data_IF_822371119639
#
_entry.id   IF_822371119639
#
_cell.length_a   1.000
_cell.length_b   1.000
_cell.length_c   1.000
_cell.angle_alpha   90.00
_cell.angle_beta   90.00
_cell.angle_gamma   90.00
#
_symmetry.space_group_name_H-M   'P 1'
#
loop_
_entity.id
_entity.type
_entity.pdbx_description
1 polymer ?
#
# COMPACT_ATOMS: atom_id res chain seq x y z
N UNK A 1 8.83 -1.45 18.25
CA UNK A 1 7.47 -1.78 17.73
C UNK A 1 7.35 -1.00 16.55
N UNK A 2 7.03 -1.94 15.22
CA UNK A 2 6.99 -1.26 13.88
C UNK A 2 5.08 -0.27 13.93
N UNK A 3 5.17 0.72 13.66
CA UNK A 3 3.75 1.06 13.52
C UNK A 3 2.78 0.87 12.52
N UNK A 4 1.66 0.84 12.31
CA UNK A 4 0.93 0.70 11.40
C UNK A 4 0.62 1.48 10.60
N UNK A 5 1.35 1.48 9.49
CA UNK A 5 1.07 2.15 8.15
C UNK A 5 0.28 1.49 6.95
N UNK A 6 -0.14 1.89 6.66
CA UNK A 6 -1.11 1.73 5.43
C UNK A 6 -0.64 2.09 4.22
N UNK A 7 -0.83 1.49 2.99
CA UNK A 7 -0.73 1.98 1.92
C UNK A 7 -1.72 2.48 0.86
N UNK A 8 -1.62 3.47 0.29
CA UNK A 8 -2.75 3.70 -1.05
C UNK A 8 -3.26 3.30 -2.12
N UNK A 9 -4.26 2.35 -2.05
CA UNK A 9 -4.75 1.71 -3.19
C UNK A 9 -4.24 0.31 -3.42
N UNK A 10 -2.63 0.15 -2.70
CA UNK A 10 -2.17 -1.01 -2.92
C UNK A 10 -1.86 -1.61 -1.66
N UNK A 11 -1.89 -2.64 -0.98
CA UNK A 11 -2.00 -3.08 -0.15
C UNK A 11 -2.12 -4.79 0.34
N UNK A 12 -1.59 -5.27 1.19
CA UNK A 12 -1.91 -6.60 1.57
C UNK A 12 -3.20 -6.87 2.59
N UNK A 13 -4.19 -8.41 2.34
CA UNK A 13 -5.20 -8.32 2.68
C UNK A 13 -5.57 -8.01 3.84
N UNK A 14 -4.39 -7.83 5.02
CA UNK A 14 -4.55 -7.02 5.83
C UNK A 14 -4.95 -6.06 6.52
N UNK A 15 -4.45 -4.83 5.62
CA UNK A 15 -4.97 -3.53 5.52
C UNK A 15 -6.16 -3.34 4.42
N UNK A 16 -6.46 -4.30 3.48
CA UNK A 16 -7.62 -3.81 3.19
C UNK A 16 -8.85 -4.68 2.86
N UNK A 17 -8.49 -5.68 3.35
CA UNK A 17 -9.77 -6.26 4.00
C UNK A 17 -10.08 -7.06 5.63
N UNK A 18 -8.96 -6.65 6.34
CA UNK A 18 -8.89 -6.52 7.77
C UNK A 18 -9.08 -8.26 8.24
N UNK A 19 -8.36 -9.35 7.03
CA UNK A 19 -8.24 -10.61 7.31
C UNK A 19 -6.54 -11.17 7.23
N UNK A 20 -6.62 -12.26 8.68
CA UNK A 20 -5.31 -12.97 8.62
C UNK A 20 -5.38 -14.99 7.91
N UNK A 21 -4.49 -15.31 7.93
CA UNK A 21 -4.26 -16.72 7.65
C UNK A 21 -4.11 -17.41 8.86
N UNK A 22 -5.41 -18.25 8.67
CA UNK A 22 -4.80 -19.55 10.31
C UNK A 22 -3.79 -19.90 10.20
N UNK A 23 -2.82 -19.98 11.14
CA UNK A 23 -1.73 -20.52 11.49
C UNK A 23 -2.54 -21.90 11.97
N UNK A 24 -1.95 -22.95 10.78
CA UNK A 24 -1.88 -24.38 10.93
C UNK A 24 -0.57 -24.91 11.87
N UNK A 25 -0.57 -24.42 13.45
CA UNK A 25 -0.05 -25.32 14.61
C UNK A 25 0.59 -26.42 13.87
N UNK A 26 1.74 -26.95 13.06
CA UNK A 26 2.37 -27.83 12.84
C UNK A 26 3.06 -28.94 14.15
N UNK A 27 1.88 -28.83 15.28
CA UNK A 27 2.56 -29.85 15.95
C UNK A 27 1.12 -30.65 16.01
N UNK A 28 1.25 -32.03 15.92
CA UNK A 28 -0.09 -32.83 16.45
C UNK A 28 -0.04 -33.35 17.95
N UNK A 29 -1.09 -32.25 18.31
CA UNK A 29 -1.63 -32.08 19.89
C UNK A 29 -3.70 -32.49 19.39
N UNK A 30 -3.53 -33.49 19.71
CA UNK A 30 -5.09 -34.09 20.00
C UNK A 30 -6.44 -32.67 21.18
N UNK A 31 -6.72 -31.22 20.43
CA UNK A 31 -6.90 -30.44 20.72
C UNK A 31 -7.65 -29.16 19.13
N UNK A 32 -9.07 -30.13 18.56
CA UNK A 32 -9.18 -28.95 17.77
C UNK A 32 -9.69 -27.78 18.57
N UNK A 33 -9.07 -26.61 18.53
CA UNK A 33 -8.83 -25.44 19.19
C UNK A 33 -8.79 -24.51 17.40
N UNK A 34 -9.61 -24.49 16.53
CA UNK A 34 -9.43 -23.73 15.27
C UNK A 34 -9.96 -22.63 16.14
N UNK A 35 -8.62 -21.77 16.18
CA UNK A 35 -8.01 -20.37 16.81
C UNK A 35 -7.38 -19.57 16.46
N UNK A 36 -7.68 -18.66 15.18
CA UNK A 36 -7.07 -17.86 15.29
C UNK A 36 -6.55 -16.74 16.13
N UNK A 37 -5.84 -16.44 16.27
CA UNK A 37 -4.95 -15.88 17.64
C UNK A 37 -5.44 -14.38 17.37
N UNK A 38 -6.71 -14.09 19.13
CA UNK A 38 -7.18 -13.08 18.68
C UNK A 38 -6.31 -11.62 18.62
N UNK A 39 -5.17 -11.76 18.87
CA UNK A 39 -4.17 -10.73 19.03
C UNK A 39 -4.03 -10.44 17.59
N UNK A 40 -3.85 -11.53 16.69
CA UNK A 40 -3.46 -11.48 15.01
C UNK A 40 -4.63 -10.59 14.83
N UNK A 41 -5.64 -11.09 14.75
CA UNK A 41 -7.48 -10.85 14.35
C UNK A 41 -7.60 -9.45 15.09
N UNK A 42 -7.07 -9.05 15.95
CA UNK A 42 -7.20 -7.36 16.78
C UNK A 42 -6.69 -6.71 15.54
N UNK A 43 -4.93 -6.79 15.52
CA UNK A 43 -4.17 -6.44 14.79
C UNK A 43 -4.49 -5.76 13.39
N UNK A 44 -5.09 -7.06 12.83
CA UNK A 44 -5.94 -6.99 11.10
C UNK A 44 -6.91 -5.87 11.55
N UNK A 45 -7.97 -6.28 12.24
CA UNK A 45 -8.80 -4.69 12.50
C UNK A 45 -7.93 -3.62 12.64
N UNK A 46 -7.28 -3.45 13.45
CA UNK A 46 -6.44 -2.32 13.45
C UNK A 46 -5.54 -1.67 12.17
N UNK A 47 -5.39 -2.22 10.93
CA UNK A 47 -4.53 -2.30 9.65
C UNK A 47 -5.56 -1.65 9.44
N UNK A 48 -7.07 -2.77 9.01
CA UNK A 48 -7.78 -2.19 8.32
C UNK A 48 -8.52 -0.81 8.49
N UNK A 49 -8.71 -0.50 9.94
CA UNK A 49 -9.02 0.89 10.06
C UNK A 49 -8.00 1.99 10.13
N UNK A 50 -6.80 1.83 9.86
CA UNK A 50 -6.07 2.48 9.13
C UNK A 50 -6.00 2.94 7.78
N UNK A 51 -6.07 2.02 6.66
CA UNK A 51 -6.45 1.75 5.40
C UNK A 51 -7.23 2.62 5.78
N UNK A 52 -8.72 2.26 6.07
CA UNK A 52 -9.89 2.87 6.11
C UNK A 52 -9.91 4.51 6.33
N UNK A 53 -9.02 4.85 7.17
CA UNK A 53 -8.82 6.12 7.63
C UNK A 53 -8.19 7.05 6.77
N UNK A 54 -6.92 6.26 5.72
CA UNK A 54 -5.93 6.84 4.56
C UNK A 54 -6.88 7.30 3.34
N UNK A 55 -7.98 6.20 3.10
CA UNK A 55 -8.21 6.18 1.99
C UNK A 55 -9.85 7.61 1.80
N UNK A 56 -9.91 7.49 3.34
CA UNK A 56 -11.58 8.49 3.65
C UNK A 56 -10.60 9.83 3.51
N UNK A 57 -9.83 9.80 4.23
CA UNK A 57 -8.95 11.12 4.35
C UNK A 57 -8.33 12.04 2.83
N UNK A 58 -8.33 11.13 1.79
CA UNK A 58 -7.67 11.87 0.80
C UNK A 58 -9.09 11.45 -0.40
N UNK A 59 -10.12 10.50 -0.51
CA UNK A 59 -10.37 10.49 -1.66
C UNK A 59 -11.88 10.93 -1.10
N UNK A 60 -12.41 11.43 0.10
CA UNK A 60 -14.13 11.91 0.70
C UNK A 60 -14.20 12.73 -0.32
N UNK A 61 -13.50 13.75 -0.20
CA UNK A 61 -13.80 15.33 -1.29
C UNK A 61 -13.21 14.74 -3.03
N UNK A 62 -12.84 13.64 -3.39
CA UNK A 62 -12.56 13.32 -5.08
C UNK A 62 -14.43 13.40 -5.47
N UNK A 63 -14.41 14.22 -6.45
CA UNK A 63 -15.37 13.70 -7.68
C UNK A 63 -15.35 12.54 -8.76
N UNK A 64 -15.86 11.93 -8.58
CA UNK A 64 -15.63 10.71 -9.80
C UNK A 64 -16.36 9.21 -8.76
N UNK A 65 -16.55 8.03 -10.08
CA UNK A 65 -17.42 6.93 -9.63
C UNK A 65 -15.89 6.05 -9.05
N UNK A 66 -14.85 6.64 -9.22
CA UNK A 66 -13.74 5.47 -8.79
C UNK A 66 -13.50 6.05 -6.88
N UNK A 67 -12.84 7.08 -7.16
CA UNK A 67 -13.03 7.40 -5.62
C UNK A 67 -14.36 7.34 -4.68
N UNK A 68 -15.00 7.55 -5.24
CA UNK A 68 -16.60 7.07 -4.64
C UNK A 68 -16.52 5.50 -4.26
N UNK A 69 -16.40 4.18 -5.28
CA UNK A 69 -16.60 2.98 -4.98
C UNK A 69 -15.80 2.92 -4.01
N UNK A 70 -14.46 3.61 -4.33
CA UNK A 70 -12.98 2.69 -3.34
C UNK A 70 -13.42 3.71 -1.97
N UNK A 71 -14.13 4.92 -1.27
CA UNK A 71 -14.95 5.34 0.08
C UNK A 71 -16.47 4.54 0.43
N UNK A 72 -16.78 3.92 -0.62
CA UNK A 72 -17.99 2.94 -0.77
C UNK A 72 -17.99 1.12 -0.06
N UNK A 73 -16.90 1.32 -0.41
CA UNK A 73 -16.17 -0.03 -0.12
C UNK A 73 -15.39 -0.08 1.35
N UNK A 74 -15.12 0.70 1.43
CA UNK A 74 -14.35 0.94 2.90
C UNK A 74 -15.64 1.28 3.83
N UNK A 75 -16.61 1.87 3.55
CA UNK A 75 -17.76 2.71 4.41
C UNK A 75 -18.53 1.41 4.42
N UNK A 76 -18.81 0.67 3.77
CA UNK A 76 -19.31 -0.36 3.87
C UNK A 76 -19.26 -1.93 4.39
N UNK A 77 -17.67 -2.44 4.22
CA UNK A 77 -17.10 -3.51 4.53
C UNK A 77 -17.25 -3.66 5.72
N UNK A 78 -17.27 -4.96 6.42
CA UNK A 78 -17.15 -5.07 7.61
C UNK A 78 -16.15 -6.32 7.70
N UNK A 79 -14.91 -6.51 8.14
CA UNK A 79 -14.03 -7.43 8.46
C UNK A 79 -14.22 -9.03 8.71
N UNK A 80 -15.46 -8.30 10.26
CA UNK A 80 -15.77 -9.67 10.68
C UNK A 80 -16.63 -10.57 9.94
N UNK A 81 -17.14 -10.13 9.05
CA UNK A 81 -18.42 -10.97 8.60
C UNK A 81 -17.52 -11.24 6.55
N UNK A 82 -15.79 -11.11 6.66
CA UNK A 82 -15.54 -11.38 5.82
C UNK A 82 -15.97 -12.86 4.98
N UNK A 83 -15.89 -13.86 5.89
CA UNK A 83 -15.98 -15.36 5.81
C UNK A 83 -17.20 -15.67 4.89
N UNK A 84 -18.56 -14.65 5.50
CA UNK A 84 -19.77 -15.07 4.87
C UNK A 84 -19.96 -14.21 3.54
N UNK A 85 -18.39 -13.95 2.89
CA UNK A 85 -18.40 -13.40 1.52
C UNK A 85 -18.17 -14.66 0.84
N UNK A 86 -18.98 -15.11 -0.40
CA UNK A 86 -18.61 -16.61 -0.77
C UNK A 86 -17.12 -16.06 -1.85
N UNK A 87 -16.82 -15.18 -2.44
CA UNK A 87 -15.73 -14.67 -3.02
C UNK A 87 -14.03 -14.86 -2.39
N UNK A 88 -14.68 -13.89 -0.95
CA UNK A 88 -13.43 -13.72 -0.38
C UNK A 88 -13.22 -15.06 0.57
N UNK A 89 -14.55 -15.89 1.18
CA UNK A 89 -14.09 -17.21 1.19
C UNK A 89 -13.30 -18.01 0.48
N UNK A 90 -13.85 -18.45 -1.07
CA UNK A 90 -13.06 -19.00 -1.62
C UNK A 90 -11.42 -19.29 -1.99
N UNK A 91 -11.41 -17.90 -2.21
CA UNK A 91 -9.94 -17.27 -2.25
C UNK A 91 -9.30 -16.66 -1.21
N UNK A 92 -9.48 -17.29 0.44
CA UNK A 92 -8.99 -17.20 1.13
C UNK A 92 -7.67 -17.51 1.74
N UNK A 93 -7.25 -18.50 1.33
CA UNK A 93 -5.72 -19.06 1.09
C UNK A 93 -4.85 -17.90 0.43
N UNK A 94 -5.27 -17.43 -1.00
CA UNK A 94 -4.22 -17.02 -2.04
C UNK A 94 -4.28 -15.18 -1.37
N UNK A 95 -5.37 -15.24 -0.89
CA UNK A 95 -5.51 -13.66 0.00
C UNK A 95 -4.41 -13.04 0.91
N UNK A 96 -4.53 -14.35 1.85
CA UNK A 96 -3.75 -14.77 2.85
C UNK A 96 -2.22 -14.93 2.89
N UNK A 97 -1.57 -15.42 2.04
CA UNK A 97 -0.30 -16.00 1.26
C UNK A 97 0.45 -15.05 1.28
N UNK A 98 -0.19 -13.33 1.18
CA UNK A 98 0.99 -11.97 1.40
C UNK A 98 0.88 -11.87 0.51
N UNK A 99 0.07 -11.77 -0.93
CA UNK A 99 0.01 -11.11 -2.01
C UNK A 99 -0.41 -9.33 -2.08
N UNK A 100 0.18 -8.20 -2.70
CA UNK A 100 -1.11 -6.91 -2.72
C UNK A 100 -2.50 -7.18 -3.19
N UNK A 101 -3.20 -6.57 -2.93
CA UNK A 101 -4.58 -6.44 -3.41
C UNK A 101 -4.60 -4.76 -3.72
N UNK A 102 -5.12 -4.93 -4.19
CA UNK A 102 -5.54 -3.92 -5.31
C UNK A 102 -6.90 -2.82 -5.77
N UNK A 103 -7.79 -2.13 -6.48
CA UNK A 103 -8.59 -1.67 -6.43
C UNK A 103 -9.00 -1.62 -8.06
N UNK A 104 -10.21 -2.21 -8.78
CA UNK A 104 -10.19 -2.80 -10.41
C UNK A 104 -11.71 -2.21 -10.49
N UNK A 105 -11.83 -1.15 -10.99
CA UNK A 105 -13.47 -0.59 -10.53
C UNK A 105 -13.20 -0.37 -12.75
N UNK A 106 -14.76 -0.38 -13.16
CA UNK A 106 -15.29 -0.06 -14.50
C UNK A 106 -13.96 -0.28 -15.53
N UNK A 107 -13.28 -1.33 -15.11
CA UNK A 107 -11.83 -2.38 -16.41
C UNK A 107 -10.54 -1.15 -16.09
N UNK A 108 -10.51 -0.67 -15.03
CA UNK A 108 -9.36 0.44 -14.52
C UNK A 108 -8.59 -0.27 -13.39
N UNK A 109 -7.27 0.11 -13.32
CA UNK A 109 -6.97 0.78 -11.42
C UNK A 109 -7.17 1.61 -11.05
N UNK A 110 -7.39 1.74 -9.85
CA UNK A 110 -8.02 3.10 -9.44
C UNK A 110 -6.87 4.02 -8.93
N UNK A 111 -5.68 3.46 -9.48
CA UNK A 111 -4.54 4.40 -9.48
C UNK A 111 -4.43 5.05 -11.09
N UNK A 112 -5.00 4.46 -11.90
CA UNK A 112 -4.95 4.93 -13.30
C UNK A 112 -6.05 6.11 -13.32
N UNK A 113 -6.61 6.46 -12.37
CA UNK A 113 -8.20 7.37 -12.44
C UNK A 113 -7.29 8.97 -12.36
N UNK A 114 -7.30 9.95 -13.27
CA UNK A 114 -6.41 11.06 -13.07
C UNK A 114 -7.21 11.68 -11.81
N UNK A 115 -8.16 11.82 -11.28
CA UNK A 115 -8.93 12.32 -10.07
C UNK A 115 -8.07 11.88 -8.76
N UNK A 116 -8.18 10.58 -8.94
CA UNK A 116 -7.76 10.01 -7.36
C UNK A 116 -5.58 9.93 -7.61
N UNK A 117 -5.37 10.05 -8.01
CA UNK A 117 -3.82 10.27 -8.51
C UNK A 117 -3.28 12.03 -7.95
N UNK A 118 -4.23 12.66 -8.65
CA UNK A 118 -4.18 14.12 -8.56
C UNK A 118 -4.41 14.65 -6.39
N UNK A 119 -5.27 13.75 -6.37
CA UNK A 119 -5.85 13.89 -4.78
C UNK A 119 -4.29 13.04 -3.97
N UNK A 120 -3.89 12.03 -4.44
CA UNK A 120 -2.56 11.47 -3.72
C UNK A 120 -1.57 12.47 -4.13
N UNK A 121 -1.06 12.98 -5.07
CA UNK A 121 0.13 13.97 -5.53
C UNK A 121 0.07 15.25 -4.26
N UNK A 122 -1.40 15.53 -4.35
CA UNK A 122 -1.37 17.07 -3.31
C UNK A 122 -1.87 16.17 -1.76
N UNK A 123 -1.82 15.39 -1.76
CA UNK A 123 -1.68 14.94 -0.20
C UNK A 123 0.01 14.26 0.47
N UNK A 124 1.03 13.99 -1.11
CA UNK A 124 2.21 13.72 -0.71
C UNK A 124 2.56 15.40 -0.39
N UNK A 125 2.46 16.52 -1.34
CA UNK A 125 2.98 17.57 -1.08
C UNK A 125 2.58 18.04 0.13
N UNK A 126 1.38 18.19 0.73
CA UNK A 126 0.95 19.03 1.92
C UNK A 126 1.33 18.29 3.41
N UNK A 127 1.60 16.90 3.35
CA UNK A 127 2.24 15.97 3.87
C UNK A 127 3.98 16.32 4.68
N UNK A 128 4.79 16.62 3.68
CA UNK A 128 6.20 17.01 3.44
C UNK A 128 6.41 18.67 4.20
N UNK A 129 5.50 19.13 4.16
CA UNK A 129 5.57 20.29 5.39
C UNK A 129 7.02 21.26 5.69
N UNK A 130 7.63 21.23 3.89
CA UNK A 130 8.66 21.61 3.54
C UNK A 130 9.02 22.56 2.67
N UNK A 131 9.28 23.90 3.25
CA UNK A 131 9.29 24.97 2.23
C UNK A 131 9.72 24.14 0.60
N UNK A 132 8.94 24.27 0.08
CA UNK A 132 8.97 23.85 -1.76
C UNK A 132 10.01 24.58 -2.24
N UNK A 133 11.37 23.95 -1.80
CA UNK A 133 12.67 24.30 -2.93
C UNK A 133 12.11 24.17 -3.96
N UNK A 134 12.06 25.13 -5.28
CA UNK A 134 11.66 25.19 -6.59
C UNK A 134 12.93 25.59 -7.03
N UNK A 135 13.52 24.50 -7.94
CA UNK A 135 14.77 24.88 -9.09
C UNK A 135 14.38 24.69 -10.20
N UNK A 136 15.24 25.08 -11.47
CA UNK A 136 14.95 24.46 -12.43
C UNK A 136 15.76 23.29 -12.91
N UNK A 137 14.44 22.81 -13.64
CA UNK A 137 15.14 21.23 -14.12
C UNK A 137 16.65 21.38 -15.58
N UNK A 138 17.52 20.80 -14.83
CA UNK A 138 18.53 20.57 -16.06
C UNK A 138 17.98 20.38 -17.14
N UNK A 139 17.42 19.28 -17.65
CA UNK A 139 16.67 18.21 -18.69
C UNK A 139 16.03 18.98 -19.54
N UNK A 140 14.89 19.42 -18.58
CA UNK A 140 13.92 20.24 -19.30
C UNK A 140 13.96 21.65 -19.06
N UNK A 141 14.40 22.48 -19.03
CA UNK A 141 14.20 23.88 -18.45
C UNK A 141 13.89 24.57 -17.64
N UNK A 142 12.71 23.79 -17.64
CA UNK A 142 11.07 24.13 -16.37
C UNK A 142 11.34 24.35 -14.74
N UNK A 143 10.86 25.69 -14.50
CA UNK A 143 11.04 25.64 -12.99
C UNK A 143 10.30 24.38 -12.38
N UNK A 144 10.89 23.51 -11.21
CA UNK A 144 9.82 22.46 -11.00
C UNK A 144 10.43 21.92 -9.44
N UNK A 145 9.89 21.11 -8.78
CA UNK A 145 10.12 20.69 -7.32
C UNK A 145 11.10 20.41 -7.15
N UNK A 146 12.61 20.28 -6.07
CA UNK A 146 13.69 19.63 -6.41
C UNK A 146 13.15 18.56 -5.35
N UNK A 147 13.41 17.32 -5.89
CA UNK A 147 13.16 15.82 -4.91
C UNK A 147 14.37 16.02 -4.39
N UNK A 148 14.26 16.27 -2.56
CA UNK A 148 15.47 16.06 -1.48
C UNK A 148 15.76 15.13 -1.43
N UNK A 149 15.04 13.83 -1.69
CA UNK A 149 16.01 12.35 -1.79
C UNK A 149 15.18 11.37 -2.93
N UNK A 150 16.37 10.93 -3.64
CA UNK A 150 15.72 10.27 -4.52
C UNK A 150 15.21 8.69 -4.15
N UNK A 151 14.01 8.00 -4.65
CA UNK A 151 13.72 6.90 -4.57
C UNK A 151 14.93 6.06 -4.88
N UNK A 152 15.07 5.29 -3.79
CA UNK A 152 16.05 4.14 -4.00
C UNK A 152 15.88 2.80 -5.19
N UNK A 153 16.45 2.93 -6.35
CA UNK A 153 16.25 1.89 -7.00
C UNK A 153 16.73 0.39 -6.56
N UNK A 154 16.01 -0.52 -6.68
CA UNK A 154 16.02 -1.60 -6.28
C UNK A 154 15.69 -2.68 -7.56
N UNK A 155 16.29 -3.87 -7.41
CA UNK A 155 15.81 -4.76 -8.48
C UNK A 155 16.65 -4.68 -9.58
N UNK A 156 17.78 -4.08 -9.86
CA UNK A 156 18.56 -4.03 -10.58
C UNK A 156 19.55 -5.51 -10.75
N UNK A 157 19.62 -5.80 -11.78
CA UNK A 157 20.68 -6.91 -11.92
C UNK A 157 22.31 -6.86 -11.73
N UNK A 158 23.02 -7.54 -10.48
CA UNK A 158 24.16 -7.57 -10.61
C UNK A 158 24.57 -5.95 -9.11
N UNK A 159 23.32 -5.27 -9.08
CA UNK A 159 23.83 -4.07 -7.86
C UNK A 159 22.91 -4.75 -6.68
N UNK A 160 23.37 -4.33 -5.28
CA UNK A 160 23.17 -4.21 -3.98
C UNK A 160 21.71 -4.35 -4.12
N UNK A 161 21.18 -5.28 -3.07
CA UNK A 161 19.92 -5.73 -2.68
C UNK A 161 19.23 -4.34 -2.04
N UNK A 162 20.10 -3.85 -1.22
CA UNK A 162 19.47 -2.61 -0.06
C UNK A 162 19.38 -1.38 -1.32
N UNK A 163 19.62 -1.17 -2.29
CA UNK A 163 19.42 -0.12 -3.79
C UNK A 163 20.91 0.72 -3.27
N UNK A 164 21.70 0.58 -4.38
CA UNK A 164 22.85 1.44 -4.81
C UNK A 164 22.39 2.81 -5.45
N UNK A 165 22.41 3.95 -5.10
CA UNK A 165 23.25 4.93 -6.54
C UNK A 165 23.98 4.04 -6.87
N UNK A 166 23.83 4.12 -8.15
CA UNK A 166 25.00 3.73 -9.22
C UNK A 166 26.33 5.20 -9.01
N UNK A 167 26.69 4.61 -8.05
CA UNK A 167 28.21 5.48 -8.47
C UNK A 167 29.34 4.81 -9.57
N UNK A 168 29.10 4.92 -10.49
CA UNK A 168 30.36 4.59 -11.72
C UNK A 168 31.15 5.49 -10.51
N UNK A 169 32.08 5.07 -9.89
CA UNK A 169 33.39 5.79 -9.45
C UNK A 169 34.35 5.32 -10.77
N UNK A 170 34.14 6.84 -11.99
CA UNK A 170 35.23 6.45 -12.80
C UNK A 170 36.80 6.68 -12.67
N UNK A 171 36.90 5.55 -12.06
CA UNK A 171 38.54 5.20 -11.50
C UNK A 171 39.69 4.74 -12.61
N UNK A 172 39.62 6.30 -13.76
CA UNK A 172 40.77 6.55 -14.11
C UNK A 172 41.44 6.58 -12.84
N UNK A 173 42.04 5.51 -12.95
CA UNK A 173 43.53 5.24 -12.50
C UNK A 173 44.38 4.37 -13.54
N UNK A 174 45.07 5.01 -14.32
CA UNK A 174 45.77 4.65 -15.37
C UNK A 174 47.23 4.83 -15.21
N UNK A 175 48.40 4.49 -15.12
CA UNK A 175 49.55 4.30 -14.71
C UNK A 175 50.43 5.41 -15.86
#
# INVERSE_FOLDING_TARGET
>A
SSGIKANFLCDNAKYILGIVEKKKDGKESDKETEGVDEKELSRAFECFEAAKKLHLQILKQVQGDVAQAVCSFFETWNPRKARENPIISQNWDELTAGGNVVFYINGKYAQEDHAVAMAWEKMCVESDGTEEQVGRCLVTGKQTEIARIHTVIKGVRGAQSSGCLLYTSDAADDP
#
